data_IF_415752469063
#
_entry.id   IF_415752469063
#
_cell.length_a   1.000
_cell.length_b   1.000
_cell.length_c   1.000
_cell.angle_alpha   90.00
_cell.angle_beta   90.00
_cell.angle_gamma   90.00
#
_symmetry.space_group_name_H-M   'P 1'
#
loop_
_entity.id
_entity.type
_entity.pdbx_description
1 polymer ?
#
# COMPACT_ATOMS: atom_id res chain seq x y z
N UNK A 1 -3.88 63.12 -75.20
CA UNK A 1 -2.66 62.47 -74.98
C UNK A 1 -2.75 61.79 -73.58
N UNK A 2 -3.65 60.47 -73.70
CA UNK A 2 -4.36 59.94 -71.93
C UNK A 2 -3.03 58.57 -72.05
N UNK A 3 -2.19 58.51 -71.08
CA UNK A 3 -2.03 56.79 -71.16
C UNK A 3 -2.80 56.36 -70.39
N UNK A 4 -2.69 55.01 -70.34
CA UNK A 4 -3.00 53.62 -70.25
C UNK A 4 -2.26 53.71 -68.54
N UNK A 5 -3.01 53.35 -67.40
CA UNK A 5 -2.96 52.46 -66.46
C UNK A 5 -2.55 51.18 -66.42
N UNK A 6 -1.64 50.47 -66.13
CA UNK A 6 -1.71 48.51 -66.08
C UNK A 6 -2.54 48.24 -64.90
N UNK A 7 -3.24 47.00 -65.15
CA UNK A 7 -3.93 46.17 -64.35
C UNK A 7 -2.89 44.81 -64.15
N UNK A 8 -2.09 45.41 -62.76
CA UNK A 8 -1.21 44.10 -62.13
C UNK A 8 -1.54 44.20 -60.39
N UNK A 9 -2.45 45.08 -59.89
CA UNK A 9 -1.93 44.99 -58.52
C UNK A 9 -2.92 44.09 -57.66
N UNK A 10 -3.63 43.24 -58.48
CA UNK A 10 -4.96 42.54 -57.91
C UNK A 10 -4.30 40.89 -57.66
N UNK A 11 -3.32 40.22 -58.06
CA UNK A 11 -3.06 38.80 -57.96
C UNK A 11 -2.27 38.57 -56.81
N UNK A 12 -1.53 40.00 -56.11
CA UNK A 12 -0.74 39.91 -54.95
C UNK A 12 -1.39 39.74 -53.56
N UNK A 13 -2.50 40.51 -53.60
CA UNK A 13 -3.14 40.25 -52.40
C UNK A 13 -4.03 39.09 -51.82
N UNK A 14 -4.54 38.61 -52.45
CA UNK A 14 -5.34 37.25 -52.68
C UNK A 14 -3.85 36.07 -52.33
N UNK A 15 -2.90 35.80 -52.14
CA UNK A 15 -1.97 34.87 -52.50
C UNK A 15 -1.12 34.87 -50.63
N UNK A 16 -1.40 35.97 -50.30
CA UNK A 16 -0.75 36.47 -48.89
C UNK A 16 -2.08 36.22 -47.46
N UNK A 17 -3.15 36.27 -48.11
CA UNK A 17 -4.55 35.97 -47.13
C UNK A 17 -4.29 34.01 -47.00
N UNK A 18 -4.25 33.66 -48.45
CA UNK A 18 -3.85 32.26 -48.62
C UNK A 18 -2.89 31.97 -47.31
N UNK A 19 -1.74 32.37 -47.01
CA UNK A 19 -0.95 32.13 -46.18
C UNK A 19 -0.96 32.08 -45.07
N UNK A 20 -2.08 33.33 -44.57
CA UNK A 20 -1.91 33.37 -43.49
C UNK A 20 -3.17 32.19 -42.78
N UNK A 21 -3.94 31.87 -43.66
CA UNK A 21 -4.71 30.63 -43.04
C UNK A 21 -4.19 29.55 -43.06
N UNK A 22 -3.30 29.11 -43.98
CA UNK A 22 -2.34 27.79 -43.88
C UNK A 22 -1.83 28.25 -42.24
N UNK A 23 -1.10 29.21 -41.90
CA UNK A 23 -0.46 29.38 -40.27
C UNK A 23 -1.21 29.13 -39.54
N UNK A 24 -2.58 29.50 -39.80
CA UNK A 24 -3.26 29.41 -38.41
C UNK A 24 -3.86 28.11 -38.11
N UNK A 25 -3.88 27.24 -38.95
CA UNK A 25 -4.22 25.86 -39.04
C UNK A 25 -2.74 24.56 -39.07
N UNK A 26 -1.68 24.96 -39.13
CA UNK A 26 -0.44 24.45 -38.57
C UNK A 26 -0.21 24.64 -36.77
N UNK A 27 -0.92 25.74 -36.22
CA UNK A 27 -0.75 25.77 -34.72
C UNK A 27 -1.78 25.55 -33.93
N UNK A 28 -2.67 24.57 -34.58
CA UNK A 28 -4.24 24.49 -34.37
C UNK A 28 -4.45 22.84 -33.73
N UNK A 29 -3.20 22.41 -33.72
CA UNK A 29 -3.58 20.69 -32.75
C UNK A 29 -2.04 20.74 -31.76
N UNK A 30 -2.46 21.35 -30.78
CA UNK A 30 -2.02 20.93 -29.66
C UNK A 30 -2.83 20.33 -29.12
N UNK A 31 -3.05 18.81 -29.09
CA UNK A 31 -3.42 17.42 -28.36
C UNK A 31 -3.66 18.33 -27.10
N UNK A 32 -4.91 18.90 -26.63
CA UNK A 32 -4.75 18.89 -24.83
C UNK A 32 -4.40 17.29 -24.51
N UNK A 33 -3.99 17.06 -23.57
CA UNK A 33 -4.46 16.04 -23.29
C UNK A 33 -5.59 15.77 -22.34
N UNK A 34 -6.39 14.98 -23.14
CA UNK A 34 -7.77 14.93 -22.50
C UNK A 34 -7.47 14.79 -21.31
N UNK A 35 -7.65 15.49 -20.31
CA UNK A 35 -8.06 15.47 -19.20
C UNK A 35 -8.94 13.54 -18.93
N UNK A 36 -7.93 12.68 -18.45
CA UNK A 36 -8.50 11.62 -18.27
C UNK A 36 -9.26 11.71 -17.51
N UNK A 37 -10.21 11.65 -17.14
CA UNK A 37 -11.06 11.77 -15.82
C UNK A 37 -10.39 10.13 -15.29
N UNK A 38 -10.12 10.49 -13.98
CA UNK A 38 -9.47 9.18 -13.50
C UNK A 38 -10.66 8.50 -13.59
N UNK A 39 -10.32 7.07 -14.32
CA UNK A 39 -11.37 6.25 -14.12
C UNK A 39 -11.43 5.80 -13.07
N UNK A 40 -12.80 5.53 -12.12
CA UNK A 40 -12.93 5.35 -10.80
C UNK A 40 -11.83 4.76 -10.09
N UNK A 41 -11.23 5.31 -9.24
CA UNK A 41 -9.97 4.64 -8.33
C UNK A 41 -9.99 3.03 -8.19
N UNK A 42 -10.27 2.03 -8.46
CA UNK A 42 -10.61 0.85 -8.58
C UNK A 42 -9.90 0.18 -7.29
N UNK A 43 -10.11 0.19 -5.95
CA UNK A 43 -10.24 -0.21 -4.91
C UNK A 43 -10.21 -1.88 -4.70
N UNK A 44 -9.02 -2.77 -4.09
CA UNK A 44 -9.32 -4.31 -3.82
C UNK A 44 -9.36 -4.63 -2.39
N UNK A 45 -10.15 -5.53 -2.35
CA UNK A 45 -10.29 -6.10 -0.48
C UNK A 45 -8.83 -7.33 -0.79
N UNK A 46 -8.29 -7.35 0.49
CA UNK A 46 -7.45 -8.16 0.84
C UNK A 46 -7.47 -8.79 2.26
N UNK A 47 -6.68 -9.47 2.76
CA UNK A 47 -6.78 -9.71 4.07
C UNK A 47 -5.25 -10.50 4.74
N UNK A 48 -5.12 -10.46 6.11
CA UNK A 48 -4.14 -11.26 6.00
C UNK A 48 -4.11 -11.89 8.19
N UNK A 49 -3.03 -12.54 8.66
CA UNK A 49 -3.21 -12.72 9.32
C UNK A 49 -1.89 -13.67 9.94
N UNK A 50 -1.99 -13.75 11.29
CA UNK A 50 -0.45 -14.35 11.58
C UNK A 50 -0.26 -15.73 11.32
N UNK A 51 -1.68 -16.62 11.67
CA UNK A 51 -1.47 -18.24 11.07
C UNK A 51 -2.34 -18.15 9.68
N UNK A 52 -1.20 -18.57 9.17
CA UNK A 52 -1.91 -19.76 7.69
C UNK A 52 -3.27 -20.36 7.97
N UNK A 53 -4.30 -19.74 7.11
CA UNK A 53 -5.70 -20.45 7.28
C UNK A 53 -5.78 -21.97 6.92
N UNK A 54 -4.86 -22.65 6.15
CA UNK A 54 -4.54 -23.82 5.45
C UNK A 54 -4.92 -23.93 3.83
N UNK A 55 -4.87 -24.94 3.40
CA UNK A 55 -5.08 -24.73 1.95
C UNK A 55 -6.21 -24.80 1.51
N UNK A 56 -7.55 -25.53 2.23
CA UNK A 56 -9.05 -25.53 2.17
C UNK A 56 -9.56 -24.09 2.42
N UNK A 57 -9.43 -23.03 2.61
CA UNK A 57 -9.45 -21.89 3.10
C UNK A 57 -9.27 -20.89 1.72
N UNK A 58 -8.91 -21.35 1.18
CA UNK A 58 -8.19 -20.36 -0.07
C UNK A 58 -9.43 -20.34 -1.32
N UNK A 59 -9.95 -21.26 -1.65
CA UNK A 59 -11.11 -21.19 -2.49
C UNK A 59 -11.86 -20.39 -2.26
N UNK A 60 -12.49 -20.77 -0.94
CA UNK A 60 -13.40 -19.61 -0.19
C UNK A 60 -13.17 -17.77 0.30
N UNK A 61 -11.90 -17.97 0.53
CA UNK A 61 -11.00 -16.69 1.17
C UNK A 61 -11.27 -15.78 -0.53
N UNK A 62 -10.99 -16.26 -1.61
CA UNK A 62 -10.58 -15.72 -3.00
C UNK A 62 -11.80 -15.48 -3.67
N UNK A 63 -13.43 -15.83 -3.37
CA UNK A 63 -14.52 -14.89 -3.28
C UNK A 63 -14.63 -13.35 -3.47
N UNK A 64 -14.09 -13.21 -1.95
CA UNK A 64 -14.21 -11.76 -1.59
C UNK A 64 -12.59 -11.13 -1.53
N UNK A 65 -11.48 -12.13 -1.35
CA UNK A 65 -10.56 -11.01 -1.64
C UNK A 65 -9.64 -11.35 -2.75
N UNK A 66 -8.86 -10.38 -3.14
CA UNK A 66 -7.87 -10.24 -4.74
C UNK A 66 -6.74 -10.58 -3.81
N UNK A 67 -6.47 -9.83 -2.44
CA UNK A 67 -4.43 -10.26 -2.24
C UNK A 67 -4.70 -11.04 -0.45
N UNK A 68 -3.56 -11.54 -0.46
CA UNK A 68 -3.49 -12.03 0.79
C UNK A 68 -2.05 -11.24 1.96
N UNK A 69 -2.00 -11.63 3.07
CA UNK A 69 -0.72 -11.20 3.47
C UNK A 69 0.23 -12.62 2.71
N UNK A 70 1.61 -12.56 3.18
CA UNK A 70 2.27 -13.67 3.01
C UNK A 70 3.78 -13.18 3.83
N UNK A 71 4.08 -13.96 5.22
CA UNK A 71 4.94 -13.65 6.28
C UNK A 71 6.39 -14.31 5.57
N UNK A 72 7.11 -13.45 5.35
CA UNK A 72 8.65 -14.20 5.02
C UNK A 72 9.57 -14.50 6.56
N UNK A 73 8.71 -14.30 7.74
CA UNK A 73 9.33 -14.45 9.15
C UNK A 73 8.70 -15.01 9.69
N UNK A 74 8.63 -15.53 10.96
CA UNK A 74 7.66 -15.88 12.14
C UNK A 74 7.02 -14.50 12.65
N UNK A 75 5.52 -14.41 12.42
CA UNK A 75 4.88 -13.30 12.92
C UNK A 75 5.31 -13.09 14.30
N UNK A 76 4.50 -11.66 14.63
CA UNK A 76 4.22 -11.26 15.87
C UNK A 76 3.20 -12.33 17.13
N UNK A 77 4.32 -12.88 18.08
CA UNK A 77 3.85 -13.59 18.94
C UNK A 77 4.04 -15.24 18.32
N UNK A 78 4.65 -15.52 17.43
CA UNK A 78 4.81 -16.59 16.81
C UNK A 78 6.10 -17.13 17.02
N UNK A 79 6.45 -18.77 16.89
CA UNK A 79 7.84 -19.34 16.77
C UNK A 79 8.08 -19.47 15.32
N UNK A 80 6.86 -19.79 14.22
CA UNK A 80 7.26 -20.76 13.36
C UNK A 80 6.44 -19.59 12.16
N UNK A 81 7.13 -19.91 11.20
CA UNK A 81 6.20 -19.70 10.09
C UNK A 81 5.54 -20.20 9.15
N UNK A 82 3.86 -20.28 9.40
CA UNK A 82 3.03 -21.13 8.61
C UNK A 82 3.02 -21.04 7.20
N UNK A 83 3.64 -19.74 6.92
CA UNK A 83 3.20 -19.37 5.42
C UNK A 83 4.20 -20.00 4.80
N UNK A 84 5.49 -20.52 5.16
CA UNK A 84 6.86 -20.96 4.55
C UNK A 84 5.90 -21.81 3.51
N UNK A 85 6.44 -21.92 2.10
CA UNK A 85 5.96 -22.73 1.13
C UNK A 85 4.78 -22.98 0.17
N UNK A 86 4.05 -21.22 0.92
CA UNK A 86 2.24 -21.47 0.28
C UNK A 86 2.54 -20.27 -0.55
N UNK A 87 3.80 -19.60 -1.22
CA UNK A 87 3.66 -18.51 -1.91
C UNK A 87 3.07 -19.27 -3.68
N UNK A 88 3.61 -20.81 -4.09
CA UNK A 88 2.92 -20.55 -5.15
C UNK A 88 1.83 -21.27 -5.33
N UNK A 89 1.19 -22.04 -4.33
CA UNK A 89 -0.22 -22.15 -3.99
C UNK A 89 -1.23 -20.97 -3.88
N UNK A 90 -1.10 -19.67 -3.48
CA UNK A 90 -1.57 -18.56 -3.55
C UNK A 90 -1.81 -18.01 -4.63
N UNK A 91 -1.03 -17.71 -5.32
CA UNK A 91 -0.39 -17.85 -6.41
C UNK A 91 -1.39 -18.32 -7.67
N UNK A 92 -1.17 -19.54 -7.74
CA UNK A 92 -2.57 -20.35 -8.68
C UNK A 92 -3.38 -20.39 -8.42
N UNK A 93 -4.05 -19.97 -7.17
CA UNK A 93 -5.53 -19.53 -6.65
C UNK A 93 -5.81 -18.28 -7.34
N UNK A 94 -4.57 -17.56 -7.19
CA UNK A 94 -5.25 -16.19 -8.08
C UNK A 94 -5.38 -14.92 -7.05
N UNK A 95 -4.04 -15.20 -5.88
CA UNK A 95 -4.03 -13.70 -5.10
C UNK A 95 -3.12 -13.27 -5.76
N UNK A 96 -3.25 -12.06 -5.53
CA UNK A 96 -2.05 -11.27 -5.28
C UNK A 96 -1.39 -10.99 -3.21
N UNK A 97 -0.36 -10.33 -3.34
CA UNK A 97 0.78 -10.67 -1.97
C UNK A 97 0.53 -8.76 -1.34
N UNK A 98 0.58 -9.02 -0.46
CA UNK A 98 1.34 -7.69 1.03
C UNK A 98 2.39 -8.87 1.64
N UNK A 99 3.50 -8.59 1.44
CA UNK A 99 4.61 -9.62 1.39
C UNK A 99 5.34 -8.89 3.10
N UNK A 100 5.34 -9.56 3.85
CA UNK A 100 5.13 -9.32 5.59
C UNK A 100 7.01 -9.54 6.16
N UNK A 101 7.21 -8.82 6.19
CA UNK A 101 8.67 -9.08 7.22
C UNK A 101 8.26 -8.75 9.02
N UNK A 102 8.48 -9.34 10.17
CA UNK A 102 8.61 -8.89 11.15
C UNK A 102 9.65 -8.10 12.00
N UNK A 103 9.15 -6.51 12.28
CA UNK A 103 9.73 -5.67 12.88
C UNK A 103 9.74 -6.16 14.06
N UNK A 104 11.71 -5.60 14.57
CA UNK A 104 11.51 -5.89 16.21
C UNK A 104 10.69 -4.71 16.97
N UNK A 105 10.49 -5.20 18.09
CA UNK A 105 10.11 -4.04 19.08
C UNK A 105 11.17 -3.24 19.82
N UNK A 106 11.00 -1.86 19.77
CA UNK A 106 12.09 -0.99 20.12
C UNK A 106 12.64 -1.55 21.37
N UNK A 107 12.24 -2.07 22.74
CA UNK A 107 13.06 -2.46 23.58
C UNK A 107 13.82 -4.06 23.10
N UNK A 108 13.54 -4.16 21.69
CA UNK A 108 15.07 -4.75 21.35
C UNK A 108 16.16 -4.07 20.84
N UNK A 109 16.05 -2.54 20.60
CA UNK A 109 16.66 -1.50 19.85
C UNK A 109 17.48 -0.73 20.66
N UNK A 110 17.61 -1.03 21.93
CA UNK A 110 18.18 -0.60 23.18
C UNK A 110 19.42 0.69 22.59
N UNK A 111 19.55 0.31 21.85
CA UNK A 111 21.40 1.35 21.21
C UNK A 111 21.38 1.06 19.61
N UNK A 112 22.16 2.86 19.79
CA UNK A 112 22.68 3.16 18.33
C UNK A 112 23.32 1.84 17.76
N UNK A 113 24.02 1.02 18.39
CA UNK A 113 24.82 0.37 17.56
C UNK A 113 24.16 -1.52 17.82
N UNK A 114 23.44 -1.75 18.56
CA UNK A 114 22.58 -2.42 18.24
C UNK A 114 21.49 -2.16 17.12
N UNK A 115 20.56 -0.91 16.57
CA UNK A 115 20.18 -0.60 15.94
C UNK A 115 20.57 -0.60 14.16
N UNK A 116 21.80 -0.35 14.19
CA UNK A 116 22.76 -0.49 13.14
C UNK A 116 23.24 -1.72 12.47
N UNK A 117 23.60 -2.81 13.61
CA UNK A 117 23.75 -4.31 13.33
C UNK A 117 22.76 -4.93 13.10
N UNK A 118 21.72 -4.63 13.53
CA UNK A 118 20.19 -5.53 13.54
C UNK A 118 20.05 -5.29 12.07
N UNK A 119 19.17 -3.87 11.65
CA UNK A 119 18.90 -3.55 10.62
C UNK A 119 19.25 -4.11 9.32
N UNK A 120 20.48 -4.24 8.93
CA UNK A 120 21.27 -5.05 7.80
C UNK A 120 21.05 -6.38 7.81
N UNK A 121 21.23 -7.08 8.85
CA UNK A 121 21.01 -8.17 9.07
C UNK A 121 19.03 -8.87 8.78
N UNK A 122 18.43 -7.94 9.28
CA UNK A 122 17.48 -8.49 9.25
C UNK A 122 16.63 -8.13 7.62
N UNK A 123 17.12 -7.10 7.03
CA UNK A 123 17.21 -6.86 5.49
C UNK A 123 17.43 -7.83 5.40
N UNK A 124 18.82 -8.18 4.87
CA UNK A 124 19.51 -9.24 4.17
C UNK A 124 18.35 -10.48 4.28
N UNK A 125 18.26 -10.83 5.73
CA UNK A 125 17.64 -11.92 5.94
C UNK A 125 15.83 -11.91 4.96
N UNK A 126 15.38 -10.79 4.98
CA UNK A 126 13.95 -10.45 4.40
C UNK A 126 14.22 -11.15 2.94
N UNK A 127 15.46 -10.29 2.39
CA UNK A 127 15.60 -10.19 1.26
C UNK A 127 16.06 -12.05 0.13
N UNK A 128 16.92 -12.90 1.28
CA UNK A 128 16.83 -13.85 1.05
C UNK A 128 15.70 -14.81 1.04
N UNK A 129 14.83 -14.49 2.19
CA UNK A 129 13.00 -15.12 2.44
C UNK A 129 12.56 -14.70 1.45
N UNK A 130 12.37 -13.92 0.79
CA UNK A 130 12.04 -13.33 -0.57
C UNK A 130 12.22 -14.13 -1.54
N UNK A 131 13.59 -14.46 -1.67
CA UNK A 131 14.32 -14.96 -3.12
C UNK A 131 13.59 -16.27 -3.03
N UNK A 132 13.39 -16.97 -1.51
CA UNK A 132 13.57 -18.59 -1.97
C UNK A 132 12.38 -18.77 -1.28
N UNK A 133 11.08 -17.79 -0.84
CA UNK A 133 9.96 -18.07 -1.68
C UNK A 133 9.26 -18.14 -3.08
N UNK A 134 10.64 -17.44 -3.50
CA UNK A 134 10.47 -17.39 -5.35
C UNK A 134 9.81 -15.81 -5.66
N UNK A 135 9.64 -15.07 -4.71
CA UNK A 135 9.45 -13.42 -5.05
C UNK A 135 10.63 -12.93 -6.07
N UNK A 136 9.67 -12.23 -7.03
CA UNK A 136 10.65 -11.48 -7.92
C UNK A 136 11.43 -10.33 -7.54
N UNK A 137 12.49 -9.49 -8.00
CA UNK A 137 13.13 -8.47 -7.84
C UNK A 137 12.05 -6.95 -8.21
N UNK A 138 12.27 -6.33 -7.45
CA UNK A 138 11.12 -5.55 -6.88
C UNK A 138 9.98 -5.63 -6.62
N UNK A 139 9.63 -6.82 -5.83
CA UNK A 139 8.70 -6.31 -4.79
C UNK A 139 8.90 -5.82 -3.46
N UNK A 140 8.15 -5.14 -2.76
CA UNK A 140 7.50 -4.73 -2.07
C UNK A 140 7.82 -5.71 -0.53
N UNK A 141 8.60 -5.36 0.31
CA UNK A 141 8.36 -5.93 1.50
C UNK A 141 8.34 -5.24 2.61
N UNK A 142 6.86 -5.26 3.30
CA UNK A 142 6.48 -4.75 3.98
C UNK A 142 7.19 -4.85 5.57
N UNK A 143 7.69 -3.86 6.51
CA UNK A 143 8.22 -4.32 7.72
C UNK A 143 7.24 -4.03 8.79
N UNK A 144 6.57 -5.41 9.54
CA UNK A 144 5.50 -4.50 10.75
C UNK A 144 6.54 -3.98 11.66
N UNK A 145 5.45 -3.21 11.65
CA UNK A 145 5.66 -2.18 12.68
C UNK A 145 4.25 -2.31 13.80
N UNK A 146 4.46 -2.68 15.19
CA UNK A 146 3.29 -2.75 15.89
C UNK A 146 3.20 -1.40 16.79
N UNK A 147 4.15 -0.97 17.11
CA UNK A 147 4.16 0.28 17.59
C UNK A 147 3.72 1.57 17.45
N UNK A 148 2.60 2.40 18.63
CA UNK A 148 2.23 3.51 17.91
C UNK A 148 2.65 5.03 18.36
N UNK A 149 2.77 6.03 17.58
CA UNK A 149 3.28 7.38 18.04
C UNK A 149 4.62 7.32 17.29
N UNK A 150 5.50 8.09 18.02
CA UNK A 150 6.91 8.44 17.66
C UNK A 150 7.81 6.99 18.04
N UNK A 151 8.56 6.89 16.97
CA UNK A 151 9.77 5.43 17.37
C UNK A 151 10.72 6.05 17.85
N UNK A 152 11.71 5.93 18.47
CA UNK A 152 12.78 6.26 19.07
C UNK A 152 13.54 6.24 18.23
N UNK A 153 14.78 7.15 18.16
CA UNK A 153 15.92 7.04 16.65
C UNK A 153 16.37 6.17 16.62
N UNK A 154 16.51 5.53 17.45
CA UNK A 154 17.19 3.67 17.31
C UNK A 154 16.42 2.82 16.39
N UNK A 155 14.68 3.20 16.67
CA UNK A 155 14.07 2.48 15.29
C UNK A 155 14.16 3.07 14.44
N UNK A 156 14.23 4.58 13.49
CA UNK A 156 14.52 5.03 12.47
C UNK A 156 16.01 4.98 12.11
N UNK A 157 17.48 4.66 12.63
CA UNK A 157 18.22 3.90 12.44
C UNK A 157 18.28 2.35 12.06
N UNK A 158 17.41 1.57 12.60
CA UNK A 158 17.31 0.14 12.12
C UNK A 158 16.61 0.40 10.62
N UNK A 159 15.29 1.54 10.74
CA UNK A 159 14.32 1.17 9.60
C UNK A 159 15.20 1.85 8.51
N UNK A 160 16.27 2.59 8.74
CA UNK A 160 17.38 2.81 7.58
C UNK A 160 18.15 1.91 6.93
N UNK A 161 18.85 1.17 8.26
CA UNK A 161 19.94 0.49 7.43
C UNK A 161 19.24 -0.84 6.88
N UNK A 162 18.01 -1.42 7.49
CA UNK A 162 16.86 -2.36 6.47
C UNK A 162 16.48 -2.17 5.62
N UNK A 163 15.71 -0.90 5.16
CA UNK A 163 15.36 -0.87 3.98
C UNK A 163 17.10 -0.99 2.77
N UNK A 164 18.13 -0.33 3.56
CA UNK A 164 19.27 -0.23 2.46
C UNK A 164 19.78 -1.42 2.37
N UNK A 165 19.74 -2.43 2.77
CA UNK A 165 20.03 -3.94 3.18
C UNK A 165 18.82 -4.70 2.12
N UNK A 166 17.75 -4.21 2.55
CA UNK A 166 16.71 -4.84 1.48
C UNK A 166 16.53 -4.70 -0.06
N UNK A 167 17.18 -3.01 -0.51
CA UNK A 167 17.31 -2.59 -1.57
C UNK A 167 18.64 -3.35 -2.36
N UNK A 168 19.33 -3.29 -1.78
CA UNK A 168 20.73 -4.03 -2.02
C UNK A 168 20.53 -5.84 -2.54
N UNK A 169 19.36 -6.18 -1.62
CA UNK A 169 18.82 -7.42 -1.72
C UNK A 169 18.01 -7.31 -3.57
N UNK A 170 17.33 -6.32 -3.94
CA UNK A 170 16.83 -6.10 -5.22
C UNK A 170 15.61 -6.40 -4.45
N UNK A 171 14.86 -5.70 -3.76
CA UNK A 171 13.32 -5.45 -3.53
C UNK A 171 13.39 -3.96 -2.99
N UNK A 172 12.06 -4.15 -2.80
CA UNK A 172 11.56 -2.50 -2.44
C UNK A 172 10.78 -2.35 -1.07
N UNK A 173 11.32 -1.19 0.25
CA UNK A 173 10.75 -1.52 1.64
C UNK A 173 9.63 -0.45 1.64
N UNK A 174 8.89 -1.32 2.30
CA UNK A 174 7.29 -0.42 2.74
C UNK A 174 7.64 -0.85 4.48
N UNK A 175 6.75 -0.32 5.09
CA UNK A 175 5.93 -0.30 6.31
C UNK A 175 4.55 -0.47 6.55
N UNK A 176 4.07 -1.94 7.58
CA UNK A 176 3.16 -1.92 8.40
C UNK A 176 3.30 -1.10 9.09
N UNK A 177 2.48 -0.07 9.67
CA UNK A 177 2.32 0.66 10.84
C UNK A 177 1.23 1.66 11.02
N UNK A 178 1.29 2.08 12.59
CA UNK A 178 -0.02 2.64 12.91
C UNK A 178 -0.28 3.70 12.21
N UNK A 179 -1.41 4.37 11.41
CA UNK A 179 -2.43 5.48 11.20
C UNK A 179 -3.29 5.78 12.24
N UNK A 180 -3.27 5.26 13.41
CA UNK A 180 -3.95 6.15 14.52
C UNK A 180 -3.16 7.41 15.20
N UNK A 181 -3.69 8.69 15.45
CA UNK A 181 -3.00 9.74 15.92
C UNK A 181 -2.97 9.68 17.28
N UNK A 182 -1.67 9.33 17.83
CA UNK A 182 -1.08 9.41 19.75
C UNK A 182 -1.29 11.15 19.86
N UNK A 183 -1.90 11.71 20.89
CA UNK A 183 -1.77 13.07 21.66
C UNK A 183 0.30 12.73 22.13
N UNK A 184 0.29 14.10 21.98
CA UNK A 184 2.19 14.23 22.51
C UNK A 184 1.48 15.99 22.96
N UNK A 185 0.52 16.30 22.62
CA UNK A 185 0.18 17.63 23.59
C UNK A 185 -1.28 18.29 23.30
N UNK A 186 -1.95 19.29 23.84
CA UNK A 186 -2.80 19.92 24.03
C UNK A 186 -3.35 20.17 22.61
N UNK A 187 -2.94 20.43 21.27
CA UNK A 187 -3.35 20.44 19.73
C UNK A 187 -2.44 19.46 19.12
N UNK A 188 -1.19 18.63 19.13
CA UNK A 188 -0.42 18.10 18.48
C UNK A 188 -0.90 16.71 18.42
N UNK A 189 -0.82 15.78 17.49
CA UNK A 189 -0.75 14.56 17.42
C UNK A 189 0.02 14.33 16.50
N UNK A 190 0.62 12.90 16.34
CA UNK A 190 1.37 12.00 15.35
C UNK A 190 0.79 10.72 15.25
N UNK A 191 0.82 10.32 13.90
CA UNK A 191 0.60 9.02 13.43
C UNK A 191 2.20 8.38 12.99
N UNK A 192 2.22 7.16 13.27
CA UNK A 192 3.49 6.31 13.50
C UNK A 192 4.00 6.75 11.73
N UNK A 193 3.18 6.49 10.99
CA UNK A 193 3.02 7.01 9.40
C UNK A 193 4.08 8.13 9.19
N UNK A 194 3.54 9.12 9.72
CA UNK A 194 3.92 10.52 9.33
C UNK A 194 5.27 10.66 10.28
N UNK A 195 5.67 9.78 11.44
CA UNK A 195 6.94 9.98 11.93
C UNK A 195 7.75 9.27 10.60
N UNK A 196 7.61 7.97 10.47
CA UNK A 196 8.34 7.65 9.69
C UNK A 196 8.61 8.35 8.26
N UNK A 197 7.61 8.71 7.76
CA UNK A 197 7.98 9.90 6.41
C UNK A 197 8.39 11.11 6.63
N UNK A 198 8.49 11.81 7.65
CA UNK A 198 9.52 12.54 7.95
C UNK A 198 10.73 12.70 8.87
N UNK A 199 11.38 10.94 8.67
CA UNK A 199 12.69 11.19 9.22
C UNK A 199 13.24 9.80 7.76
N UNK A 200 12.56 10.08 7.08
CA UNK A 200 12.79 9.59 5.91
C UNK A 200 12.47 9.93 4.23
N UNK A 201 12.24 11.35 3.98
CA UNK A 201 11.35 12.14 3.20
C UNK A 201 12.40 11.37 1.86
N UNK A 202 13.64 10.92 1.64
CA UNK A 202 13.72 10.65 0.46
C UNK A 202 14.09 9.07 0.18
N UNK A 203 13.23 8.25 0.48
CA UNK A 203 13.22 7.07 0.95
C UNK A 203 11.39 6.90 0.14
N UNK A 204 11.59 6.51 -1.12
CA UNK A 204 10.39 5.58 -1.49
C UNK A 204 9.63 4.50 -0.62
N UNK A 205 9.25 4.66 0.50
CA UNK A 205 8.76 3.19 1.43
C UNK A 205 7.16 3.43 0.75
N UNK A 206 6.63 2.47 0.46
CA UNK A 206 5.77 2.04 0.66
C UNK A 206 4.63 1.86 1.95
N UNK A 207 3.63 2.46 2.05
CA UNK A 207 3.13 2.64 3.13
C UNK A 207 1.70 2.30 3.40
N UNK A 208 1.36 0.90 4.29
CA UNK A 208 0.74 0.58 4.68
C UNK A 208 0.21 0.55 6.16
N UNK A 209 -1.13 1.31 6.17
CA UNK A 209 -1.68 1.77 7.51
C UNK A 209 -2.29 0.86 8.32
N UNK A 210 -2.44 0.37 9.64
CA UNK A 210 -4.08 0.00 10.52
C UNK A 210 -4.75 0.96 10.68
N UNK A 211 -5.25 1.34 10.68
CA UNK A 211 -6.65 2.23 11.67
C UNK A 211 -8.02 1.65 11.47
N UNK A 212 -8.02 0.89 12.67
CA UNK A 212 -9.26 0.54 12.46
C UNK A 212 -10.45 1.39 13.21
N UNK A 213 -10.19 2.48 13.75
CA UNK A 213 -11.07 3.40 14.70
C UNK A 213 -12.08 3.80 13.32
N UNK A 214 -13.64 3.59 14.12
CA UNK A 214 -14.41 3.57 13.32
C UNK A 214 -15.25 4.66 14.00
N UNK A 215 -15.86 6.07 13.11
CA UNK A 215 -15.51 5.77 11.90
C UNK A 215 -13.80 6.70 11.06
N UNK A 216 -13.19 6.18 10.22
CA UNK A 216 -13.89 6.15 8.89
C UNK A 216 -14.48 4.46 8.68
N UNK A 217 -13.06 3.78 9.63
CA UNK A 217 -13.28 2.65 9.12
C UNK A 217 -14.83 1.71 9.44
N UNK A 218 -15.27 0.69 8.36
CA UNK A 218 -16.34 0.55 8.17
C UNK A 218 -16.69 -0.75 9.00
N UNK A 219 -15.54 -1.49 9.92
CA UNK A 219 -15.37 -2.38 10.55
C UNK A 219 -15.36 -4.20 10.05
N UNK A 220 -15.59 -5.18 10.78
CA UNK A 220 -15.79 -5.65 9.64
C UNK A 220 -16.95 -6.21 8.84
N UNK A 221 -16.61 -5.70 7.48
CA UNK A 221 -17.15 -5.61 6.55
C UNK A 221 -16.65 -5.92 5.01
N UNK A 222 -17.18 -5.66 3.77
CA UNK A 222 -16.82 -6.51 2.63
C UNK A 222 -17.56 -5.73 1.65
N UNK A 223 -17.52 -4.47 1.71
CA UNK A 223 -18.53 -3.43 0.31
C UNK A 223 -17.88 -4.09 -0.49
N UNK A 224 -19.01 -3.79 -1.94
CA UNK A 224 -18.34 -4.36 -3.34
C UNK A 224 -17.86 -3.09 -3.78
N UNK A 225 -17.95 -1.72 -3.29
CA UNK A 225 -17.03 -0.69 -3.90
C UNK A 225 -16.12 -0.74 -2.65
N UNK A 226 -15.35 -0.91 -2.19
CA UNK A 226 -14.13 -0.50 -1.18
C UNK A 226 -13.69 0.94 -1.22
N UNK A 227 -13.51 1.80 -0.30
CA UNK A 227 -13.25 2.80 0.26
C UNK A 227 -11.71 2.75 -0.22
N UNK A 228 -11.35 4.01 -1.06
CA UNK A 228 -9.91 4.45 -0.88
C UNK A 228 -8.87 4.09 0.23
N UNK A 229 -7.47 3.80 0.06
CA UNK A 229 -6.59 3.33 1.48
C UNK A 229 -6.33 4.74 2.31
N UNK A 230 -6.59 6.04 1.25
CA UNK A 230 -6.47 7.17 1.55
C UNK A 230 -7.58 7.63 3.13
N UNK A 231 -8.25 7.00 2.84
CA UNK A 231 -9.74 7.19 3.41
C UNK A 231 -9.41 6.26 5.22
N UNK A 232 -8.07 5.68 5.65
CA UNK A 232 -7.63 5.45 6.34
C UNK A 232 -7.06 6.85 7.81
N UNK A 233 -7.66 8.31 7.03
CA UNK A 233 -6.32 9.47 7.38
C UNK A 233 -5.21 9.56 6.87
N UNK A 234 -5.04 8.44 6.23
CA UNK A 234 -3.29 8.70 5.57
C UNK A 234 -3.43 9.18 4.26
N UNK A 235 -3.55 10.05 3.26
CA UNK A 235 -3.92 10.31 2.01
C UNK A 235 -2.76 9.68 1.11
N UNK A 236 -1.76 8.91 1.53
CA UNK A 236 -0.52 8.91 0.92
C UNK A 236 -0.32 7.28 1.08
N UNK A 237 -1.03 6.41 1.83
CA UNK A 237 -0.96 4.93 1.89
C UNK A 237 -1.36 4.57 0.93
N UNK A 238 -0.76 3.29 0.91
CA UNK A 238 -1.16 2.62 -0.32
C UNK A 238 -2.10 1.35 -0.01
N UNK A 239 -1.97 0.74 0.91
CA UNK A 239 -3.23 -0.29 1.78
C UNK A 239 -3.32 0.36 3.00
N UNK A 240 -4.39 0.48 3.41
CA UNK A 240 -5.68 0.00 4.38
C UNK A 240 -5.70 -1.07 5.48
N UNK A 241 -5.04 -1.32 6.51
CA UNK A 241 -6.10 -2.46 7.48
C UNK A 241 -6.86 -1.81 7.80
N UNK A 242 -8.38 -1.43 7.62
CA UNK A 242 -9.76 -1.47 8.32
C UNK A 242 -10.35 -1.88 9.18
N UNK A 243 -9.72 -3.41 9.49
CA UNK A 243 -10.04 -4.43 10.47
C UNK A 243 -9.51 -5.24 10.98
N UNK A 244 -9.83 -5.51 12.30
CA UNK A 244 -8.15 -6.34 12.81
C UNK A 244 -9.09 -7.04 14.23
N UNK A 245 -8.51 -8.37 13.77
CA UNK A 245 -9.46 -9.38 14.94
C UNK A 245 -8.08 -10.71 15.35
N UNK A 246 -8.93 -10.10 16.99
CA UNK A 246 -10.03 -9.39 17.77
C UNK A 246 -10.10 -8.11 17.33
N UNK A 247 -11.51 -7.41 17.79
CA UNK A 247 -11.54 -6.46 17.57
C UNK A 247 -11.04 -5.12 18.48
N UNK A 248 -9.90 -4.06 18.15
CA UNK A 248 -9.84 -3.48 19.54
C UNK A 248 -10.82 -2.25 20.03
N UNK A 249 -11.80 -3.06 20.91
CA UNK A 249 -12.58 -2.20 21.42
C UNK A 249 -12.92 -0.65 21.70
N UNK A 250 -11.98 -0.28 22.15
CA UNK A 250 -11.79 1.17 22.11
C UNK A 250 -11.77 2.07 21.21
N UNK A 251 -11.22 1.02 19.81
CA UNK A 251 -11.36 1.72 18.87
C UNK A 251 -12.56 1.89 17.81
N UNK A 252 -13.44 0.26 17.66
CA UNK A 252 -14.31 0.29 16.76
C UNK A 252 -15.93 0.08 17.77
N UNK A 253 -15.56 0.35 18.83
CA UNK A 253 -17.23 0.63 19.43
C UNK A 253 -18.18 0.73 18.61
N UNK A 254 -18.21 1.93 17.67
CA UNK A 254 -18.84 2.21 16.79
C UNK A 254 -19.78 1.20 15.38
N UNK A 255 -18.58 0.41 15.20
CA UNK A 255 -18.80 -0.50 14.30
C UNK A 255 -18.90 -1.75 15.11
N UNK A 256 -19.04 -2.40 16.59
CA UNK A 256 -18.78 -3.35 16.70
C UNK A 256 -20.01 -4.63 16.55
N UNK A 257 -21.01 -3.96 15.70
CA UNK A 257 -21.98 -5.06 15.26
C UNK A 257 -21.61 -5.71 13.98
N UNK A 258 -20.13 -5.37 13.12
CA UNK A 258 -19.88 -6.11 12.02
C UNK A 258 -18.93 -7.27 12.63
N UNK A 259 -18.69 -7.13 13.70
CA UNK A 259 -17.90 -7.96 13.90
C UNK A 259 -18.70 -9.54 14.71
N UNK A 260 -18.24 -10.59 14.70
CA UNK A 260 -18.99 -11.61 15.27
C UNK A 260 -18.97 -11.56 17.14
N UNK A 261 -19.89 -12.18 17.56
CA UNK A 261 -20.02 -12.01 19.22
C UNK A 261 -18.79 -12.06 19.55
N UNK A 262 -17.45 -12.56 19.25
CA UNK A 262 -16.27 -13.14 20.17
C UNK A 262 -15.17 -12.29 20.00
N UNK A 263 -15.98 -10.76 19.06
CA UNK A 263 -15.30 -9.98 18.94
C UNK A 263 -14.41 -10.18 17.28
N UNK A 264 -14.41 -11.15 16.64
CA UNK A 264 -13.30 -11.74 15.28
C UNK A 264 -14.28 -11.09 14.19
N UNK A 265 -13.38 -10.89 13.14
CA UNK A 265 -14.25 -10.76 11.72
C UNK A 265 -13.54 -12.39 11.72
N UNK A 266 -14.84 -12.33 10.38
CA UNK A 266 -14.98 -13.84 9.37
C UNK A 266 -15.14 -13.29 7.95
N UNK A 267 -14.90 -14.43 7.13
CA UNK A 267 -14.82 -13.56 5.83
C UNK A 267 -16.03 -14.06 5.26
N UNK A 268 -16.90 -13.72 4.38
CA UNK A 268 -18.36 -13.93 4.28
C UNK A 268 -18.65 -15.31 3.70
N UNK A 269 -19.42 -15.87 4.35
CA UNK A 269 -19.90 -17.64 3.65
C UNK A 269 -18.65 -18.55 4.69
N UNK A 270 -17.72 -17.84 5.18
CA UNK A 270 -17.18 -19.24 6.25
C UNK A 270 -17.96 -19.43 7.55
N UNK A 271 -18.91 -20.42 7.68
CA UNK A 271 -19.78 -20.28 8.68
C UNK A 271 -18.85 -21.52 9.55
N UNK A 272 -18.21 -22.52 8.90
CA UNK A 272 -17.82 -23.82 9.25
C UNK A 272 -16.15 -23.76 9.61
N UNK A 273 -15.21 -23.14 9.38
CA UNK A 273 -13.85 -23.36 9.68
C UNK A 273 -13.41 -21.88 10.47
N UNK A 274 -13.68 -21.36 10.92
CA UNK A 274 -13.40 -20.09 11.69
C UNK A 274 -12.09 -19.48 12.09
N UNK A 275 -11.54 -19.14 10.76
CA UNK A 275 -10.80 -18.28 9.90
C UNK A 275 -10.96 -17.06 10.63
N UNK A 276 -10.27 -16.38 11.54
CA UNK A 276 -10.78 -14.75 11.85
C UNK A 276 -9.39 -14.36 11.38
N UNK A 277 -9.62 -13.23 10.30
CA UNK A 277 -8.82 -12.12 9.53
C UNK A 277 -8.94 -10.97 10.04
N UNK A 278 -7.66 -10.47 9.27
CA UNK A 278 -7.49 -8.70 9.07
C UNK A 278 -8.25 -8.49 7.69
N UNK A 279 -8.87 -7.06 7.94
CA UNK A 279 -9.21 -7.06 6.48
C UNK A 279 -8.74 -5.56 6.20
N UNK A 280 -7.93 -5.57 4.91
CA UNK A 280 -7.06 -4.35 4.21
C UNK A 280 -7.93 -4.44 2.81
N UNK A 281 -7.13 -2.85 2.75
CA UNK A 281 -7.58 -2.40 1.21
C UNK A 281 -6.64 -1.91 0.42
N UNK A 282 -6.48 -2.31 -0.86
CA UNK A 282 -5.45 -1.32 -1.07
C UNK A 282 -5.97 -0.70 -2.57
N UNK A 283 -5.08 -0.22 -3.42
CA UNK A 283 -5.55 0.56 -5.21
C UNK A 283 -4.91 -0.45 -6.26
N UNK A 284 -4.24 -1.78 -5.89
CA UNK A 284 -3.72 -3.06 -6.62
C UNK A 284 -4.11 -3.95 -6.11
N UNK A 285 -4.79 -5.10 -7.00
CA UNK A 285 -5.21 -6.68 -6.28
C UNK A 285 -3.80 -6.95 -6.30
N UNK A 286 -2.75 -6.78 -6.46
CA UNK A 286 -1.33 -7.34 -6.09
C UNK A 286 -0.26 -6.27 -5.01
N UNK A 287 -0.54 -5.45 -3.95
CA UNK A 287 0.04 -4.51 -3.67
C UNK A 287 1.69 -4.53 -3.47
N UNK A 288 2.31 -5.73 -3.30
CA UNK A 288 3.64 -5.56 -2.95
C UNK A 288 4.37 -6.26 -5.19
N UNK A 289 3.40 -6.10 -5.72
CA UNK A 289 3.93 -6.60 -7.18
C UNK A 289 4.28 -8.41 -7.01
N UNK A 290 4.54 -8.81 -5.86
CA UNK A 290 4.32 -10.28 -5.71
C UNK A 290 4.40 -11.46 -6.83
N UNK A 291 3.20 -10.91 -7.45
CA UNK A 291 2.49 -12.58 -8.19
C UNK A 291 3.14 -12.61 -9.30
N UNK A 292 4.26 -11.87 -10.43
CA UNK A 292 5.20 -12.04 -11.11
C UNK A 292 6.55 -12.96 -10.74
#
# INVERSE_FOLDING_TARGET
MIKFIPKSASTALFSLILAAIALLFALGAQSSPSADFPGSEKSYLGFDRNIYPGDGALPILRKTFAFSGYWLSPPPGEKNNTWSGKRELLRSQGFGFVVLYRGPDSSELKTQAVAKSKGPRDGDDAAASAKAEGFSSGTVVFLDIEEGGRLPETYHTYLAAWSEALVRGGFHPGVYCSGIPVKEGPKISITTADDIRHHSPTRDIAVWVYNDACPPSPGCAFPHDPPLPGKSGIHYASIWQFAQSPRRKGFTSRCARTYLRDGNCYAPGDTVHSWFLDVNIATSPDPSGGTK
#
